data_IF_223507635843
#
_entry.id   IF_223507635843
#
_cell.length_a   1.000
_cell.length_b   1.000
_cell.length_c   1.000
_cell.angle_alpha   90.00
_cell.angle_beta   90.00
_cell.angle_gamma   90.00
#
_symmetry.space_group_name_H-M   'P 1'
#
loop_
_entity.id
_entity.type
_entity.pdbx_description
1 polymer ?
#
# COMPACT_ATOMS: atom_id res chain seq x y z
N UNK A 1 -32.18 4.46 15.27
CA UNK A 1 -30.91 5.12 14.40
C UNK A 1 -29.67 4.31 14.68
N UNK A 2 -29.82 3.51 14.03
CA UNK A 2 -28.09 2.79 14.88
C UNK A 2 -26.91 4.11 14.12
N UNK A 3 -26.32 4.55 15.31
CA UNK A 3 -24.67 4.87 15.16
C UNK A 3 -23.81 4.36 14.29
N UNK A 4 -23.67 4.07 12.77
CA UNK A 4 -22.83 3.57 11.83
C UNK A 4 -22.07 4.57 12.34
N UNK A 5 -21.32 4.39 13.24
CA UNK A 5 -19.67 5.03 13.12
C UNK A 5 -18.96 5.55 11.58
N UNK A 6 -19.14 6.66 11.07
CA UNK A 6 -18.65 6.93 9.95
C UNK A 6 -17.17 6.62 9.93
N UNK A 7 -16.69 5.31 9.89
CA UNK A 7 -15.83 4.84 9.46
C UNK A 7 -15.30 5.39 7.97
N UNK A 8 -14.55 6.42 7.75
CA UNK A 8 -14.25 7.09 6.96
C UNK A 8 -12.61 7.46 6.98
N UNK A 9 -11.99 7.92 5.90
CA UNK A 9 -10.73 7.93 5.77
C UNK A 9 -9.83 9.01 6.44
N UNK A 10 -10.98 10.28 7.08
CA UNK A 10 -10.55 10.45 8.25
C UNK A 10 -9.65 9.86 9.64
N UNK A 11 -10.41 9.00 9.93
CA UNK A 11 -9.71 7.74 10.66
C UNK A 11 -8.73 7.11 10.68
N UNK A 12 -8.34 6.84 9.67
CA UNK A 12 -6.93 6.11 9.15
C UNK A 12 -5.96 7.37 9.15
N UNK A 13 -6.23 8.79 9.20
CA UNK A 13 -5.31 9.72 9.07
C UNK A 13 -5.93 10.57 10.47
N UNK A 14 -5.91 9.65 11.17
CA UNK A 14 -6.17 10.35 12.98
C UNK A 14 -5.14 11.24 13.40
N UNK A 15 -3.87 10.99 12.71
CA UNK A 15 -2.44 11.39 13.45
C UNK A 15 -1.56 11.45 12.36
N UNK A 16 -0.35 12.43 13.00
CA UNK A 16 0.52 12.72 11.26
C UNK A 16 1.09 11.67 11.46
N UNK A 17 1.59 10.72 12.21
CA UNK A 17 2.16 9.51 11.88
C UNK A 17 1.34 8.35 11.45
N UNK A 18 0.13 8.50 11.14
CA UNK A 18 -0.89 7.45 10.70
C UNK A 18 -1.48 8.07 9.03
N UNK A 19 -1.32 9.36 9.11
CA UNK A 19 -1.46 10.26 8.06
C UNK A 19 -0.08 9.90 7.18
N UNK A 20 1.37 9.51 7.34
CA UNK A 20 2.31 9.19 6.81
C UNK A 20 3.04 7.88 6.77
N UNK A 21 2.00 7.03 7.60
CA UNK A 21 1.68 5.27 7.25
C UNK A 21 0.89 5.26 6.21
N UNK A 22 -0.02 5.70 6.21
CA UNK A 22 -1.37 5.44 5.01
C UNK A 22 -0.40 6.20 3.43
N UNK A 23 -0.03 7.11 3.28
CA UNK A 23 0.80 7.85 2.33
C UNK A 23 2.00 7.53 1.97
N UNK A 24 2.77 6.72 3.02
CA UNK A 24 4.16 5.44 2.43
C UNK A 24 3.17 4.43 1.84
N UNK A 25 2.11 3.62 2.65
CA UNK A 25 1.64 2.50 2.32
C UNK A 25 1.30 2.50 0.75
N UNK A 26 0.16 3.83 0.39
CA UNK A 26 -0.03 3.59 -1.52
C UNK A 26 1.45 3.83 -1.66
N UNK A 27 2.39 4.91 -1.55
CA UNK A 27 3.92 4.80 -2.70
C UNK A 27 4.22 3.31 -2.48
N UNK A 28 4.72 2.57 -2.03
CA UNK A 28 5.27 1.57 -1.91
C UNK A 28 4.12 0.57 -2.46
N UNK A 29 2.85 0.24 -2.09
CA UNK A 29 2.11 -0.02 -3.32
C UNK A 29 2.29 0.33 -4.78
N UNK A 30 2.47 1.48 -4.97
CA UNK A 30 2.51 2.11 -6.58
C UNK A 30 4.48 1.49 -6.46
N UNK A 31 5.07 1.05 -5.48
CA UNK A 31 6.36 1.22 -6.08
C UNK A 31 7.05 -0.05 -6.17
N UNK A 32 5.82 -1.12 -5.99
CA UNK A 32 5.98 -2.79 -6.25
C UNK A 32 6.13 -2.84 -7.37
N UNK A 33 5.69 -1.65 -8.45
CA UNK A 33 5.70 -2.13 -10.17
C UNK A 33 7.17 -0.52 -10.38
N UNK A 34 7.18 0.54 -10.01
CA UNK A 34 7.95 1.62 -10.25
C UNK A 34 9.12 1.35 -10.15
N UNK A 35 9.68 0.39 -9.08
CA UNK A 35 11.32 0.43 -8.74
C UNK A 35 11.50 -0.55 -9.58
N UNK A 36 11.02 -2.11 -9.82
CA UNK A 36 11.60 -2.48 -11.22
C UNK A 36 11.58 -2.25 -12.41
N UNK A 37 10.61 -1.60 -12.77
CA UNK A 37 10.34 -0.50 -13.86
C UNK A 37 11.53 0.67 -13.95
N UNK A 38 11.73 1.50 -13.26
CA UNK A 38 12.78 2.15 -12.88
C UNK A 38 14.57 1.29 -12.71
N UNK A 39 14.94 1.08 -12.26
CA UNK A 39 15.71 0.19 -11.78
C UNK A 39 16.11 0.10 -13.16
N UNK A 40 15.37 -1.15 -13.36
CA UNK A 40 15.48 -2.25 -14.90
C UNK A 40 15.61 -0.75 -15.85
N UNK A 41 15.09 0.02 -16.22
CA UNK A 41 15.26 1.13 -17.29
C UNK A 41 16.74 1.61 -17.02
N UNK A 42 17.13 1.89 -15.82
CA UNK A 42 18.19 2.50 -15.17
C UNK A 42 19.54 1.58 -15.50
N UNK A 43 19.46 0.42 -15.58
CA UNK A 43 20.17 -0.14 -15.51
C UNK A 43 21.03 -0.45 -16.68
N UNK A 44 19.69 -0.56 -17.88
CA UNK A 44 19.47 -0.60 -19.09
C UNK A 44 20.52 0.57 -19.74
N UNK A 45 20.26 1.75 -18.92
CA UNK A 45 20.94 2.78 -19.57
C UNK A 45 22.36 3.41 -18.84
N UNK A 46 22.75 2.43 -17.62
CA UNK A 46 24.04 2.44 -17.68
C UNK A 46 24.88 1.30 -17.99
N UNK A 47 24.47 0.90 -19.07
CA UNK A 47 25.04 -1.17 -19.59
C UNK A 47 25.54 -1.87 -18.25
N UNK A 48 24.63 -1.78 -17.21
CA UNK A 48 24.94 -2.80 -16.14
C UNK A 48 25.02 -3.73 -16.52
N UNK A 49 25.41 -5.29 -15.90
CA UNK A 49 25.51 -6.48 -16.30
C UNK A 49 23.83 -6.94 -15.65
N UNK A 50 23.36 -7.72 -15.91
CA UNK A 50 21.97 -8.15 -16.01
C UNK A 50 22.20 -8.89 -14.44
N UNK A 51 23.22 -9.25 -13.67
CA UNK A 51 22.97 -9.64 -12.69
C UNK A 51 23.00 -8.38 -11.61
N UNK A 52 24.11 -7.53 -11.97
CA UNK A 52 23.96 -6.27 -11.12
C UNK A 52 22.44 -5.37 -10.79
N UNK A 53 22.03 -5.23 -12.37
CA UNK A 53 20.85 -4.80 -12.39
C UNK A 53 19.53 -5.11 -11.48
N UNK A 54 19.86 -6.85 -11.84
CA UNK A 54 18.70 -7.94 -10.70
C UNK A 54 19.30 -7.32 -9.45
N UNK A 55 20.42 -7.30 -8.93
CA UNK A 55 20.36 -7.25 -7.18
C UNK A 55 20.18 -5.66 -6.79
N UNK A 56 20.32 -5.02 -7.40
CA UNK A 56 19.50 -3.50 -7.35
C UNK A 56 18.73 -3.22 -7.36
N UNK A 57 17.87 -3.97 -8.27
CA UNK A 57 16.01 -3.98 -7.87
C UNK A 57 15.94 -4.92 -6.81
N UNK A 58 16.39 -5.88 -6.87
CA UNK A 58 16.12 -6.71 -5.74
C UNK A 58 16.16 -6.19 -4.17
N UNK A 59 17.32 -5.54 -4.02
CA UNK A 59 17.29 -4.46 -2.84
C UNK A 59 16.24 -3.52 -2.78
N UNK A 60 15.86 -2.60 -3.55
CA UNK A 60 14.84 -1.70 -3.68
C UNK A 60 13.71 -2.62 -3.30
N UNK A 61 13.87 -3.71 -3.88
CA UNK A 61 12.27 -4.44 -3.66
C UNK A 61 12.12 -4.35 -2.38
N UNK A 62 13.15 -5.10 -1.61
CA UNK A 62 13.18 -5.82 -0.25
C UNK A 62 12.98 -4.24 0.71
N UNK A 63 13.26 -3.22 0.29
CA UNK A 63 13.27 -2.02 0.97
C UNK A 63 11.93 -1.48 1.31
N UNK A 64 11.13 -1.30 -0.33
CA UNK A 64 10.06 -1.49 -0.74
C UNK A 64 8.90 -2.15 0.30
N UNK A 65 9.16 -3.24 0.65
CA UNK A 65 8.52 -4.56 1.41
C UNK A 65 8.63 -3.80 2.55
N UNK A 66 9.66 -3.89 3.27
CA UNK A 66 10.29 -3.54 4.55
C UNK A 66 9.00 -2.10 5.30
N UNK A 67 9.59 -1.27 4.55
CA UNK A 67 8.45 0.17 4.70
C UNK A 67 6.87 -0.20 4.40
N UNK A 68 6.27 -0.95 3.45
CA UNK A 68 5.12 -1.63 3.60
C UNK A 68 4.61 -2.59 4.77
N UNK A 69 5.50 -3.01 5.54
CA UNK A 69 5.38 -3.91 6.37
C UNK A 69 4.83 -3.35 7.46
N UNK A 70 6.15 -2.09 7.74
CA UNK A 70 5.87 -1.02 8.97
C UNK A 70 5.29 -0.20 8.96
N UNK A 71 4.55 0.48 7.66
CA UNK A 71 3.10 0.79 7.63
C UNK A 71 1.88 0.32 7.44
N UNK A 72 1.66 -0.97 7.57
CA UNK A 72 0.84 -1.69 7.33
C UNK A 72 0.61 -1.91 9.63
N UNK A 73 1.85 -2.53 10.05
CA UNK A 73 1.75 -2.23 11.68
C UNK A 73 1.34 -1.16 12.04
N UNK A 74 1.80 0.22 11.61
CA UNK A 74 1.21 1.30 12.20
C UNK A 74 -0.23 1.37 11.96
N UNK A 75 -0.86 1.31 10.57
CA UNK A 75 -2.34 1.09 10.49
C UNK A 75 -3.10 0.48 10.99
N UNK A 76 -2.54 -1.11 11.04
CA UNK A 76 -3.19 -2.11 11.79
C UNK A 76 -4.25 -2.13 11.77
N UNK A 77 -5.21 -2.37 12.72
CA UNK A 77 -6.59 -2.32 13.26
C UNK A 77 -7.90 -0.83 12.66
N UNK A 78 -7.26 -0.42 12.22
CA UNK A 78 -7.87 1.12 11.47
C UNK A 78 -7.89 0.45 9.86
N UNK A 79 -7.09 0.14 8.75
CA UNK A 79 -7.11 -0.27 7.55
C UNK A 79 -7.69 -1.77 7.55
N UNK A 80 -7.79 -2.71 8.70
CA UNK A 80 -8.52 -3.83 8.47
C UNK A 80 -10.05 -3.65 8.78
N UNK A 81 -10.10 -2.59 9.59
CA UNK A 81 -11.54 -2.11 9.76
C UNK A 81 -12.35 -1.39 8.47
N UNK A 82 -11.71 -1.06 8.14
CA UNK A 82 -12.13 0.10 6.65
C UNK A 82 -11.66 -0.99 5.28
N UNK A 83 -11.22 -1.80 5.48
CA UNK A 83 -11.15 -3.08 4.32
C UNK A 83 -12.43 -4.13 4.37
N UNK A 84 -12.53 -4.27 5.53
CA UNK A 84 -13.90 -5.19 6.07
C UNK A 84 -15.03 -3.90 5.90
N UNK A 85 -15.35 -3.02 6.06
CA UNK A 85 -16.10 -1.87 5.73
C UNK A 85 -16.72 -1.88 4.45
N UNK A 86 -15.71 -1.36 3.50
CA UNK A 86 -15.70 -1.84 2.27
C UNK A 86 -16.58 -2.66 1.63
N UNK A 87 -15.56 -4.29 1.73
CA UNK A 87 -16.04 -5.58 1.53
C UNK A 87 -17.39 -5.45 1.79
N UNK A 88 -18.03 -5.20 3.09
CA UNK A 88 -19.44 -5.46 3.54
C UNK A 88 -20.37 -4.83 2.40
N UNK A 89 -19.79 -3.26 2.55
CA UNK A 89 -20.72 -2.86 1.73
C UNK A 89 -20.68 -2.81 0.07
N UNK A 90 -19.78 -3.40 -0.35
CA UNK A 90 -19.77 -3.83 -1.79
C UNK A 90 -20.63 -5.22 -1.76
N UNK A 91 -20.68 -6.15 -1.15
CA UNK A 91 -21.03 -7.80 -0.91
C UNK A 91 -22.76 -7.31 -0.53
N UNK A 92 -23.15 -6.16 0.44
CA UNK A 92 -24.37 -5.75 0.22
C UNK A 92 -25.07 -5.03 -0.97
N UNK A 93 -23.96 -4.29 -1.38
CA UNK A 93 -24.80 -4.09 -2.39
C UNK A 93 -25.14 -5.29 -4.10
N UNK A 94 -24.57 -5.99 -4.10
CA UNK A 94 -24.74 -7.74 -4.66
C UNK A 94 -26.06 -8.11 -4.10
N UNK A 95 -26.59 -8.00 -2.93
CA UNK A 95 -27.92 -8.66 -2.44
C UNK A 95 -28.67 -7.51 -2.23
N UNK A 96 -29.24 -6.50 -3.13
CA UNK A 96 -30.41 -5.53 -2.80
C UNK A 96 -30.66 -5.35 -4.62
N UNK A 97 -29.65 -6.26 -5.06
CA UNK A 97 -30.21 -6.34 -6.36
C UNK A 97 -31.43 -7.42 -7.12
N UNK A 98 -31.14 -8.83 -6.36
CA UNK A 98 -32.13 -9.72 -6.51
C UNK A 98 -33.23 -9.25 -5.29
#
# INVERSE_FOLDING_TARGET
>A
MSNQSDLNLYSLADTPLKKLALVTFILTNIGMFAVPAGLGALGSAMDWPAAETVSVVGIGFVINEVILFGSIAILGKTLVSLIRSKLKCLFRSKSRHQ
#
